data_IF_424462455764
#
_entry.id   IF_424462455764
#
_cell.length_a   1.000
_cell.length_b   1.000
_cell.length_c   1.000
_cell.angle_alpha   90.00
_cell.angle_beta   90.00
_cell.angle_gamma   90.00
#
_symmetry.space_group_name_H-M   'P 1'
#
loop_
_entity.id
_entity.type
_entity.pdbx_description
1 polymer ?
#
# COMPACT_ATOMS: atom_id res chain seq x y z
N UNK A 1 16.47 31.42 -75.59
CA UNK A 1 15.85 32.00 -74.35
C UNK A 1 15.30 31.21 -73.13
N UNK A 2 15.70 30.47 -72.36
CA UNK A 2 15.34 30.28 -71.39
C UNK A 2 14.54 31.01 -70.33
N UNK A 3 13.68 31.26 -70.04
CA UNK A 3 13.06 32.54 -68.92
C UNK A 3 13.37 31.31 -67.56
N UNK A 4 14.52 31.93 -66.75
CA UNK A 4 14.66 31.88 -65.13
C UNK A 4 13.79 32.21 -64.76
N UNK A 5 12.63 31.67 -64.23
CA UNK A 5 11.32 32.45 -62.96
C UNK A 5 11.67 31.78 -61.92
N UNK A 6 12.68 32.62 -61.06
CA UNK A 6 13.10 32.53 -59.80
C UNK A 6 11.52 32.83 -58.72
N UNK A 7 11.33 31.67 -57.80
CA UNK A 7 9.98 31.89 -57.15
C UNK A 7 10.36 33.40 -56.35
N UNK A 8 9.37 34.03 -56.54
CA UNK A 8 9.44 35.40 -55.22
C UNK A 8 9.79 34.98 -53.90
N UNK A 9 10.46 35.24 -53.15
CA UNK A 9 10.91 34.45 -51.66
C UNK A 9 10.51 36.14 -51.23
N UNK A 10 9.09 36.32 -50.33
CA UNK A 10 9.38 37.22 -49.50
C UNK A 10 9.75 36.64 -47.69
N UNK A 11 10.02 37.47 -47.24
CA UNK A 11 9.80 37.71 -45.73
C UNK A 11 8.61 38.31 -44.87
N UNK A 12 7.75 37.74 -44.04
CA UNK A 12 6.87 37.91 -43.06
C UNK A 12 7.50 38.43 -42.06
N UNK A 13 7.24 39.92 -41.86
CA UNK A 13 7.61 40.62 -40.57
C UNK A 13 7.14 39.96 -39.55
N UNK A 14 5.49 39.81 -39.34
CA UNK A 14 4.47 40.01 -38.70
C UNK A 14 5.20 37.77 -37.64
N UNK A 15 5.21 37.58 -38.76
CA UNK A 15 5.78 35.74 -38.13
C UNK A 15 6.82 35.59 -37.79
N UNK A 16 8.22 36.42 -38.47
CA UNK A 16 9.70 35.88 -38.38
C UNK A 16 9.78 34.81 -39.59
N UNK A 17 8.94 34.40 -40.18
CA UNK A 17 9.29 33.36 -41.26
C UNK A 17 9.47 33.67 -42.93
N UNK A 18 10.02 33.06 -43.53
CA UNK A 18 9.98 32.67 -44.57
C UNK A 18 8.99 32.41 -45.63
N UNK A 19 7.94 33.13 -46.15
CA UNK A 19 6.72 32.73 -46.77
C UNK A 19 6.80 31.51 -47.64
N UNK A 20 8.15 30.91 -48.33
CA UNK A 20 8.44 29.66 -48.75
C UNK A 20 8.46 28.60 -47.63
N UNK A 21 8.44 28.75 -46.37
CA UNK A 21 8.19 27.76 -44.84
C UNK A 21 7.04 27.14 -44.90
N UNK A 22 5.73 28.58 -44.84
CA UNK A 22 4.46 28.46 -45.10
C UNK A 22 3.93 27.64 -46.12
N UNK A 23 4.46 27.56 -47.45
CA UNK A 23 3.81 27.05 -48.74
C UNK A 23 4.73 25.52 -48.67
N UNK A 24 5.19 25.14 -47.92
CA UNK A 24 6.11 23.84 -47.98
C UNK A 24 4.76 22.94 -47.57
N UNK A 25 4.32 21.36 -48.20
CA UNK A 25 3.60 20.64 -47.77
C UNK A 25 4.29 19.95 -46.24
N UNK A 26 5.60 19.85 -46.28
CA UNK A 26 6.77 19.09 -45.36
C UNK A 26 6.39 19.86 -44.08
N UNK A 27 6.44 20.64 -44.09
CA UNK A 27 6.35 21.81 -42.83
C UNK A 27 5.23 22.05 -42.66
N UNK A 28 4.10 22.30 -43.09
CA UNK A 28 2.57 21.84 -42.68
C UNK A 28 2.00 21.02 -41.66
N UNK A 29 2.78 19.93 -42.35
CA UNK A 29 2.35 18.34 -41.54
C UNK A 29 2.79 18.24 -40.09
N UNK A 30 4.60 19.00 -40.01
CA UNK A 30 5.30 19.21 -39.29
C UNK A 30 4.27 19.90 -37.89
N UNK A 31 4.12 21.44 -38.50
CA UNK A 31 3.26 21.88 -37.59
C UNK A 31 2.13 21.74 -36.71
N UNK A 32 1.32 20.76 -37.85
CA UNK A 32 -0.11 20.34 -37.63
C UNK A 32 0.30 19.36 -36.62
N UNK A 33 1.24 18.02 -36.47
CA UNK A 33 1.99 17.30 -35.49
C UNK A 33 2.06 18.05 -34.17
N UNK A 34 2.72 19.12 -34.82
CA UNK A 34 3.24 19.52 -32.91
C UNK A 34 1.75 20.10 -32.29
N UNK A 35 1.28 20.80 -32.98
CA UNK A 35 0.40 21.34 -32.36
C UNK A 35 -0.77 20.23 -32.23
N UNK A 36 -0.70 19.46 -33.02
CA UNK A 36 -1.77 17.92 -32.39
C UNK A 36 -1.18 17.71 -31.37
N UNK A 37 -0.31 17.05 -31.03
CA UNK A 37 0.15 16.65 -29.58
C UNK A 37 0.12 18.10 -28.48
N UNK A 38 0.95 19.14 -28.70
CA UNK A 38 0.48 20.17 -27.51
C UNK A 38 -0.81 20.27 -26.90
N UNK A 39 -1.72 20.08 -28.11
CA UNK A 39 -3.19 19.92 -27.32
C UNK A 39 -4.20 18.22 -26.69
N UNK A 40 -2.98 17.59 -27.35
CA UNK A 40 -3.36 15.77 -27.01
C UNK A 40 -2.97 15.71 -25.50
N UNK A 41 -1.80 16.05 -25.30
CA UNK A 41 -1.07 15.66 -23.50
C UNK A 41 -2.06 16.73 -22.72
N UNK A 42 -2.97 17.42 -22.84
CA UNK A 42 -3.69 17.84 -21.81
C UNK A 42 -5.17 16.69 -21.48
N UNK A 43 -5.34 16.40 -22.79
CA UNK A 43 -6.61 15.38 -22.78
C UNK A 43 -6.30 13.75 -22.36
N UNK A 44 -4.54 13.77 -22.81
CA UNK A 44 -4.34 12.36 -21.96
C UNK A 44 -4.69 12.26 -20.49
N UNK A 45 -3.99 13.76 -19.77
CA UNK A 45 -4.39 13.40 -18.51
C UNK A 45 -5.71 13.92 -17.77
N UNK A 46 -6.52 14.50 -18.79
CA UNK A 46 -8.50 13.76 -18.31
C UNK A 46 -8.63 12.64 -18.56
N UNK A 47 -7.76 11.64 -19.65
CA UNK A 47 -8.42 10.52 -19.68
C UNK A 47 -7.12 9.29 -18.55
N UNK A 48 -6.54 10.19 -17.54
CA UNK A 48 -6.16 9.71 -16.33
C UNK A 48 -6.81 8.38 -15.52
N UNK A 49 -7.48 8.07 -16.05
CA UNK A 49 -8.41 6.20 -15.96
C UNK A 49 -7.35 5.21 -16.02
N UNK A 50 -6.38 5.64 -17.28
CA UNK A 50 -5.32 4.52 -17.24
C UNK A 50 -3.98 4.93 -17.11
N UNK A 51 -3.33 5.68 -16.58
CA UNK A 51 -2.43 6.08 -15.91
C UNK A 51 -2.27 6.17 -14.15
N UNK A 52 -3.97 6.38 -14.14
CA UNK A 52 -4.14 5.75 -12.41
C UNK A 52 -3.81 4.69 -12.14
N UNK A 53 -2.85 3.87 -11.99
CA UNK A 53 -2.27 2.24 -12.17
C UNK A 53 -3.41 1.36 -11.83
N UNK A 54 -3.21 0.38 -13.34
CA UNK A 54 -3.77 -1.11 -12.94
C UNK A 54 -4.09 -1.10 -11.75
N UNK A 55 -5.91 -1.53 -11.84
CA UNK A 55 -5.98 -1.86 -10.27
C UNK A 55 -5.27 -2.93 -9.54
N UNK A 56 -4.81 -2.82 -8.23
CA UNK A 56 -3.82 -3.60 -7.37
C UNK A 56 -4.73 -4.98 -7.62
N UNK A 57 -4.24 -5.80 -7.74
CA UNK A 57 -5.59 -7.06 -7.63
C UNK A 57 -5.21 -7.42 -6.37
N UNK A 58 -6.35 -7.45 -5.79
CA UNK A 58 -6.99 -8.39 -4.83
C UNK A 58 -6.28 -9.54 -4.67
N UNK A 59 -4.96 -9.92 -4.57
CA UNK A 59 -4.40 -11.44 -3.94
C UNK A 59 -4.64 -11.68 -2.36
N UNK A 60 -5.49 -12.60 -2.30
CA UNK A 60 -5.89 -13.19 -0.95
C UNK A 60 -4.07 -14.02 -0.05
N UNK A 61 -4.52 -13.57 0.91
CA UNK A 61 -3.01 -13.54 1.89
C UNK A 61 -3.18 -15.06 2.54
N UNK A 62 -2.37 -15.80 2.16
CA UNK A 62 -2.47 -17.59 3.19
C UNK A 62 -1.20 -17.25 4.09
N UNK A 63 -2.02 -18.37 4.74
CA UNK A 63 -1.08 -18.79 6.47
C UNK A 63 0.28 -18.71 5.86
N UNK A 64 1.25 -18.07 6.75
CA UNK A 64 2.25 -18.32 6.92
C UNK A 64 3.04 -20.33 7.21
N UNK A 65 3.73 -20.68 6.41
CA UNK A 65 4.11 -22.45 6.46
C UNK A 65 5.41 -21.94 7.78
N UNK A 66 5.69 -23.68 8.54
CA UNK A 66 6.22 -23.60 9.72
C UNK A 66 7.54 -24.45 8.91
N UNK A 67 8.78 -23.90 9.26
CA UNK A 67 9.84 -24.57 8.66
C UNK A 67 10.00 -26.10 9.89
N UNK A 68 9.65 -26.06 10.93
CA UNK A 68 9.40 -27.13 12.03
C UNK A 68 8.52 -27.34 12.84
N UNK A 69 7.74 -28.28 13.74
CA UNK A 69 6.89 -28.26 14.87
C UNK A 69 6.62 -27.10 15.35
N UNK A 70 7.88 -26.12 15.56
CA UNK A 70 7.27 -25.51 17.07
C UNK A 70 7.07 -24.36 16.38
N UNK A 71 7.30 -23.92 15.17
CA UNK A 71 6.94 -22.47 15.13
C UNK A 71 8.20 -21.60 14.82
N UNK A 72 9.56 -22.17 15.24
CA UNK A 72 10.56 -21.54 15.45
C UNK A 72 11.02 -20.89 14.24
N UNK A 73 10.82 -21.34 12.91
CA UNK A 73 10.95 -20.52 11.60
C UNK A 73 9.74 -20.46 10.76
N UNK A 74 9.02 -19.40 10.51
CA UNK A 74 8.09 -19.06 9.99
C UNK A 74 8.76 -18.70 8.37
N UNK A 75 7.86 -19.38 7.16
CA UNK A 75 7.92 -19.25 5.74
C UNK A 75 6.76 -17.99 5.75
N UNK A 76 7.19 -17.05 5.52
CA UNK A 76 6.42 -15.76 4.95
C UNK A 76 6.13 -16.10 3.71
N UNK A 77 5.10 -16.50 2.76
CA UNK A 77 4.65 -16.83 1.07
C UNK A 77 3.60 -16.15 1.12
N UNK A 78 3.09 -15.39 1.43
CA UNK A 78 1.37 -14.43 2.03
C UNK A 78 0.59 -15.03 0.05
N UNK A 79 0.98 -14.46 -0.99
CA UNK A 79 0.63 -14.79 -2.35
C UNK A 79 0.80 -15.94 -3.10
N UNK A 80 1.39 -16.64 -2.44
CA UNK A 80 2.13 -18.16 -2.99
C UNK A 80 2.81 -17.74 -4.45
N UNK A 81 3.70 -16.98 -4.89
CA UNK A 81 4.19 -16.33 -5.73
C UNK A 81 5.55 -16.90 -5.47
N UNK A 82 6.29 -17.50 -4.51
CA UNK A 82 7.15 -18.34 -3.91
C UNK A 82 8.47 -16.83 -4.14
N UNK A 83 8.03 -15.17 -3.59
CA UNK A 83 8.75 -14.45 -3.13
C UNK A 83 8.77 -14.47 -1.93
N UNK A 84 9.36 -15.15 -0.55
CA UNK A 84 9.44 -15.73 0.62
C UNK A 84 10.00 -14.66 0.82
N UNK A 85 9.72 -14.92 2.43
CA UNK A 85 10.57 -14.00 3.88
C UNK A 85 10.52 -15.18 4.86
N UNK A 86 12.08 -15.64 5.21
CA UNK A 86 12.35 -16.63 6.10
C UNK A 86 12.07 -15.64 7.68
N UNK A 87 10.80 -16.12 9.04
CA UNK A 87 10.86 -15.46 9.89
C UNK A 87 11.52 -16.09 10.96
N UNK A 88 12.98 -15.89 11.42
CA UNK A 88 13.01 -16.72 12.70
C UNK A 88 12.27 -15.99 14.01
N UNK A 89 10.93 -16.92 14.74
CA UNK A 89 10.10 -16.34 15.21
C UNK A 89 10.80 -16.24 16.50
N UNK A 90 11.43 -17.77 16.91
CA UNK A 90 11.86 -17.80 18.09
C UNK A 90 13.16 -16.83 18.83
N UNK A 91 13.66 -16.75 17.70
CA UNK A 91 14.96 -16.14 17.95
C UNK A 91 14.46 -14.47 18.59
N UNK A 92 13.17 -13.75 17.65
CA UNK A 92 12.32 -12.42 17.79
C UNK A 92 12.34 -12.69 19.20
N UNK A 93 11.32 -13.52 19.46
CA UNK A 93 10.76 -13.52 20.66
C UNK A 93 12.36 -13.75 21.64
N UNK A 94 13.20 -14.44 21.96
CA UNK A 94 13.87 -14.42 23.09
C UNK A 94 14.84 -12.81 22.57
N UNK A 95 15.52 -12.56 21.90
CA UNK A 95 15.72 -11.37 21.84
C UNK A 95 14.95 -9.72 22.26
N UNK A 96 14.05 -10.07 22.30
CA UNK A 96 12.70 -9.01 22.29
C UNK A 96 12.65 -9.38 23.93
N UNK A 97 13.15 -10.12 24.28
CA UNK A 97 12.57 -10.29 26.21
C UNK A 97 11.26 -11.60 26.38
N UNK A 98 11.59 -12.62 25.63
CA UNK A 98 10.84 -13.33 25.29
C UNK A 98 9.21 -12.94 25.27
N UNK A 99 8.72 -14.11 26.56
CA UNK A 99 6.50 -14.00 25.93
C UNK A 99 6.16 -12.37 26.10
N UNK A 100 7.11 -11.58 26.96
CA UNK A 100 6.95 -10.00 27.32
C UNK A 100 7.07 -9.17 26.35
N UNK A 101 7.46 -10.21 24.64
CA UNK A 101 7.64 -9.02 23.74
C UNK A 101 6.04 -9.31 22.40
N UNK A 102 5.98 -10.69 22.98
CA UNK A 102 4.68 -11.00 21.97
C UNK A 102 3.74 -9.59 21.39
N UNK A 103 3.52 -8.63 22.20
CA UNK A 103 2.73 -7.50 22.35
C UNK A 103 3.69 -6.57 21.30
N UNK A 104 4.81 -6.80 20.98
CA UNK A 104 5.59 -5.88 20.12
C UNK A 104 5.04 -6.22 18.63
N UNK A 105 4.93 -7.06 18.61
CA UNK A 105 3.95 -7.57 16.65
C UNK A 105 2.77 -7.84 17.24
N UNK A 106 2.09 -8.58 18.18
CA UNK A 106 0.81 -9.16 18.08
C UNK A 106 -0.18 -7.61 18.42
N UNK A 107 0.01 -6.71 18.00
CA UNK A 107 -0.74 -5.22 18.32
C UNK A 107 -2.27 -5.81 18.17
N UNK A 108 -3.07 -6.50 18.06
CA UNK A 108 -4.50 -6.81 18.46
C UNK A 108 -4.62 -8.34 17.87
N UNK A 109 -5.61 -8.92 18.90
CA UNK A 109 -5.99 -10.20 18.48
C UNK A 109 -7.20 -10.74 18.17
N UNK A 110 -8.06 -11.75 17.67
CA UNK A 110 -9.17 -11.74 17.46
C UNK A 110 -9.78 -12.05 18.75
N UNK A 111 -11.07 -11.95 19.05
CA UNK A 111 -11.81 -12.17 20.71
C UNK A 111 -11.59 -13.74 20.58
N UNK A 112 -10.85 -13.40 22.20
CA UNK A 112 -10.61 -15.04 22.68
C UNK A 112 -9.27 -15.72 21.92
N UNK A 113 -8.59 -15.04 21.25
CA UNK A 113 -7.25 -15.51 20.51
C UNK A 113 -6.41 -15.44 21.47
N UNK A 114 -5.17 -15.91 21.46
CA UNK A 114 -3.92 -15.26 21.45
C UNK A 114 -2.76 -15.51 20.49
N UNK A 115 -2.01 -14.13 19.87
CA UNK A 115 -1.25 -14.27 19.25
C UNK A 115 -2.04 -13.91 17.69
N UNK A 116 -2.87 -13.20 17.35
CA UNK A 116 -3.39 -13.25 16.41
C UNK A 116 -2.28 -13.41 15.29
N UNK A 117 -2.06 -14.34 14.28
CA UNK A 117 -1.63 -14.40 13.20
C UNK A 117 -1.74 -13.05 12.45
N UNK A 118 -1.02 -12.13 11.12
CA UNK A 118 -1.48 -11.18 10.50
C UNK A 118 -2.40 -11.23 9.45
N UNK A 119 -2.30 -12.32 8.85
CA UNK A 119 -2.96 -12.79 7.68
C UNK A 119 -4.61 -12.91 7.89
N UNK A 120 -5.18 -13.41 9.41
CA UNK A 120 -6.26 -13.21 9.72
C UNK A 120 -6.90 -11.63 9.70
N UNK A 121 -6.09 -10.33 9.51
CA UNK A 121 -6.66 -9.11 9.35
C UNK A 121 -6.03 -8.49 8.60
N UNK A 122 -5.10 -8.99 7.79
CA UNK A 122 -4.41 -7.91 6.74
C UNK A 122 -4.50 -9.49 5.68
N UNK A 123 -5.86 -9.02 4.84
CA UNK A 123 -6.56 -10.35 4.18
C UNK A 123 -6.32 -10.56 2.66
N UNK A 124 -5.53 -9.21 2.09
CA UNK A 124 -5.12 -8.45 0.68
C UNK A 124 -3.38 -8.20 0.65
N UNK A 125 -2.50 -8.82 -0.12
CA UNK A 125 -1.22 -8.41 -0.01
C UNK A 125 -1.25 -7.08 -0.49
N UNK A 126 -2.16 -6.33 -1.59
CA UNK A 126 -1.78 -5.25 -1.91
C UNK A 126 -3.20 -4.22 -1.71
N UNK A 127 -4.28 -4.42 -1.15
CA UNK A 127 -5.70 -3.67 -0.95
C UNK A 127 -5.64 -3.41 0.84
N UNK A 128 -5.94 -2.22 1.21
CA UNK A 128 -6.83 -2.19 2.67
C UNK A 128 -8.01 -3.53 2.91
N UNK A 129 -7.74 -3.78 3.92
CA UNK A 129 -9.51 -4.93 4.23
C UNK A 129 -10.39 -4.25 5.52
N UNK A 130 -10.90 -4.71 5.47
CA UNK A 130 -12.26 -4.14 6.58
C UNK A 130 -12.07 -5.80 7.39
N UNK A 131 -11.78 -5.30 8.82
CA UNK A 131 -11.35 -6.09 9.92
C UNK A 131 -12.82 -6.56 10.28
N UNK A 132 -13.53 -5.47 10.49
CA UNK A 132 -14.76 -5.65 11.41
C UNK A 132 -16.11 -5.96 9.89
N UNK A 133 -16.72 -7.20 10.79
CA UNK A 133 -17.65 -7.60 9.91
C UNK A 133 -19.40 -7.67 10.67
N UNK A 134 -19.84 -6.59 9.77
CA UNK A 134 -21.02 -6.06 10.61
C UNK A 134 -22.00 -6.92 10.62
N UNK A 135 -22.09 -8.26 9.06
CA UNK A 135 -23.36 -9.38 9.51
C UNK A 135 -23.17 -10.15 10.28
N UNK A 136 -21.49 -10.57 10.75
CA UNK A 136 -21.11 -11.35 12.15
C UNK A 136 -21.62 -10.57 13.47
N UNK A 137 -21.37 -9.33 13.70
CA UNK A 137 -21.89 -9.17 14.38
C UNK A 137 -23.50 -8.84 14.74
N UNK A 138 -24.47 -8.65 14.27
CA UNK A 138 -25.51 -8.37 14.00
C UNK A 138 -25.86 -10.14 14.17
N UNK A 139 -25.62 -11.00 13.92
CA UNK A 139 -25.97 -12.30 14.28
C UNK A 139 -26.08 -12.52 15.46
N UNK A 140 -24.58 -12.23 15.99
CA UNK A 140 -24.51 -12.42 17.58
C UNK A 140 -25.32 -11.36 18.32
N UNK A 141 -25.80 -10.43 17.83
CA UNK A 141 -26.35 -9.70 18.78
C UNK A 141 -27.54 -9.79 19.15
N UNK A 142 -28.14 -10.95 18.10
CA UNK A 142 -29.77 -10.91 18.20
C UNK A 142 -30.37 -10.48 16.44
N UNK A 143 -29.90 -10.49 15.75
CA UNK A 143 -30.39 -9.49 14.65
C UNK A 143 -30.57 -8.13 14.85
N UNK A 144 -31.94 -7.50 14.65
CA UNK A 144 -32.07 -6.27 14.00
C UNK A 144 -31.79 -5.61 16.07
N UNK A 145 -32.05 -6.09 16.72
CA UNK A 145 -32.21 -5.73 18.04
C UNK A 145 -30.91 -5.12 18.59
N UNK A 146 -30.22 -5.71 18.44
CA UNK A 146 -28.52 -5.10 18.63
C UNK A 146 -27.94 -3.88 18.02
N UNK A 147 -28.84 -3.65 17.26
CA UNK A 147 -28.84 -2.30 16.58
C UNK A 147 -27.90 -1.13 16.89
N UNK A 148 -28.70 -1.06 18.11
CA UNK A 148 -28.76 0.03 19.49
C UNK A 148 -27.21 -0.52 20.33
N UNK A 149 -26.77 -1.26 20.34
CA UNK A 149 -25.37 -1.51 21.13
C UNK A 149 -24.59 -0.79 20.14
N UNK A 150 -24.65 -0.78 18.86
CA UNK A 150 -23.48 -0.09 18.06
C UNK A 150 -23.98 1.28 17.30
N UNK A 151 -25.32 1.53 17.43
CA UNK A 151 -25.66 2.99 16.97
C UNK A 151 -26.50 3.64 17.95
N UNK A 152 -26.39 3.62 18.85
CA UNK A 152 -27.28 3.51 20.46
C UNK A 152 -28.42 5.71 20.09
N UNK A 153 -27.52 6.35 19.24
CA UNK A 153 -28.35 7.46 18.50
C UNK A 153 -29.10 6.83 17.60
N UNK A 154 -30.48 6.91 18.08
CA UNK A 154 -31.64 6.46 17.19
C UNK A 154 -32.09 8.09 16.23
N UNK A 155 -31.35 9.19 16.44
CA UNK A 155 -32.07 10.25 16.04
C UNK A 155 -30.46 10.20 14.45
N UNK A 156 -29.64 9.79 14.67
CA UNK A 156 -28.39 9.53 13.31
C UNK A 156 -28.62 8.44 12.49
N UNK A 157 -28.49 8.53 11.20
CA UNK A 157 -28.31 7.32 10.22
C UNK A 157 -27.15 6.70 11.20
N UNK A 158 -27.21 5.54 11.45
CA UNK A 158 -26.46 4.24 11.21
C UNK A 158 -24.98 4.14 10.79
N UNK A 159 -24.47 4.91 10.61
CA UNK A 159 -22.84 4.71 9.55
C UNK A 159 -22.07 4.75 10.89
N UNK A 160 -21.07 4.05 10.34
CA UNK A 160 -19.39 3.70 11.07
C UNK A 160 -19.10 4.63 11.85
N UNK A 161 -18.92 6.30 11.35
CA UNK A 161 -18.02 7.31 11.96
C UNK A 161 -19.06 7.62 13.28
N UNK A 162 -20.29 7.23 13.70
CA UNK A 162 -21.34 7.14 14.97
C UNK A 162 -21.44 5.78 15.29
N UNK A 163 -20.97 4.95 14.93
CA UNK A 163 -20.83 3.88 15.60
C UNK A 163 -20.02 3.50 17.19
N UNK A 164 -20.14 3.04 18.10
CA UNK A 164 -19.48 2.78 19.16
C UNK A 164 -17.98 2.00 18.63
N UNK A 165 -16.67 2.52 19.46
CA UNK A 165 -15.51 2.27 19.10
C UNK A 165 -15.38 0.85 19.46
N UNK A 166 -14.68 -0.14 18.73
CA UNK A 166 -14.47 -1.60 19.15
C UNK A 166 -14.11 -1.77 20.67
N UNK A 167 -13.24 -0.78 21.24
CA UNK A 167 -13.04 -0.71 22.54
C UNK A 167 -13.66 -1.15 23.77
N UNK A 168 -14.99 -0.26 23.39
CA UNK A 168 -16.04 -0.23 24.33
C UNK A 168 -16.31 -1.66 24.45
N UNK A 169 -16.48 -2.42 23.61
CA UNK A 169 -17.42 -4.00 24.19
C UNK A 169 -15.89 -5.04 24.23
N UNK A 170 -14.52 -4.86 23.15
CA UNK A 170 -13.25 -5.81 23.16
C UNK A 170 -12.18 -5.36 24.11
N UNK A 171 -11.63 -4.57 24.54
CA UNK A 171 -10.87 -3.60 25.92
C UNK A 171 -10.68 -4.95 26.53
N UNK A 172 -11.21 -6.35 26.59
CA UNK A 172 -11.04 -7.30 27.78
C UNK A 172 -10.49 -8.53 26.77
N UNK A 173 -10.77 -8.76 25.56
CA UNK A 173 -10.97 -9.91 24.69
C UNK A 173 -9.91 -9.87 23.68
N UNK A 174 -9.79 -8.91 22.68
CA UNK A 174 -8.93 -8.67 21.95
C UNK A 174 -7.37 -7.74 22.13
N UNK A 175 -6.84 -7.70 23.39
CA UNK A 175 -5.57 -6.94 24.13
C UNK A 175 -5.09 -5.72 22.67
N UNK A 176 -6.44 -4.90 22.55
CA UNK A 176 -5.71 -3.61 21.81
C UNK A 176 -5.04 -2.98 22.62
N UNK A 177 -3.79 -3.19 21.60
CA UNK A 177 -2.79 -1.78 22.11
C UNK A 177 -3.90 -0.31 22.19
N UNK A 178 -3.55 0.43 23.66
CA UNK A 178 -4.29 1.79 23.19
C UNK A 178 -3.27 2.64 22.26
N UNK A 179 -4.11 3.21 21.25
CA UNK A 179 -3.37 3.93 20.35
C UNK A 179 -2.00 4.67 21.13
N UNK A 180 -1.79 5.15 20.30
CA UNK A 180 -0.22 6.18 21.23
C UNK A 180 -1.11 7.06 21.49
N UNK A 181 -1.21 7.80 22.97
CA UNK A 181 -1.60 8.59 23.68
C UNK A 181 -1.93 9.97 22.55
N UNK A 182 -2.90 10.22 22.59
CA UNK A 182 -2.29 12.00 21.04
C UNK A 182 -1.96 12.39 22.14
N UNK A 183 -1.21 12.94 21.28
CA UNK A 183 -0.16 14.53 21.71
C UNK A 183 -1.22 15.38 22.26
N UNK A 184 -0.80 16.05 22.76
CA UNK A 184 -1.57 17.33 23.44
C UNK A 184 -2.42 18.11 23.10
N UNK A 185 -3.96 17.50 23.15
CA UNK A 185 -4.89 18.72 22.38
C UNK A 185 -5.52 17.85 21.18
N UNK A 186 -4.75 16.72 20.66
CA UNK A 186 -5.58 15.70 19.46
C UNK A 186 -6.42 14.81 20.16
N UNK A 187 -7.49 14.30 19.80
CA UNK A 187 -8.08 12.96 20.13
C UNK A 187 -6.94 12.06 19.68
N UNK A 188 -7.05 11.24 20.25
CA UNK A 188 -6.73 9.20 20.36
C UNK A 188 -6.79 8.62 18.88
N UNK A 189 -6.32 8.67 18.44
CA UNK A 189 -6.51 8.23 17.02
C UNK A 189 -7.72 6.76 16.83
N UNK A 190 -8.40 7.07 16.66
CA UNK A 190 -9.71 5.60 16.41
C UNK A 190 -8.72 4.46 16.33
N UNK A 191 -9.02 3.65 16.46
CA UNK A 191 -8.51 2.23 16.08
C UNK A 191 -9.24 1.91 14.49
N UNK A 192 -8.50 1.77 13.49
CA UNK A 192 -8.91 1.57 12.20
C UNK A 192 -9.39 0.28 12.13
N UNK A 193 -10.54 0.57 11.07
CA UNK A 193 -11.20 -1.02 11.07
C UNK A 193 -11.31 -1.23 9.49
N UNK A 194 -9.92 -0.15 9.17
CA UNK A 194 -9.68 -1.26 7.59
C UNK A 194 -8.13 -1.27 8.22
N UNK A 195 -7.54 -2.71 7.85
CA UNK A 195 -6.51 -3.27 7.88
C UNK A 195 -5.67 -2.74 6.90
N UNK A 196 -4.69 -2.03 6.78
CA UNK A 196 -3.30 -1.84 5.56
C UNK A 196 -3.41 -3.15 5.15
N UNK A 197 -2.98 -2.85 3.49
CA UNK A 197 -2.19 -4.13 3.06
C UNK A 197 -1.33 -5.32 3.66
N UNK A 198 -1.27 -6.31 3.51
CA UNK A 198 -0.16 -7.22 4.07
C UNK A 198 0.97 -6.73 3.64
N UNK A 199 1.43 -6.50 3.17
CA UNK A 199 2.75 -5.92 2.54
C UNK A 199 3.42 -4.86 3.04
N UNK A 200 2.52 -3.48 3.56
CA UNK A 200 2.59 -2.45 4.06
C UNK A 200 2.89 -2.47 5.72
N UNK A 201 1.74 -3.67 6.26
CA UNK A 201 1.87 -4.19 7.66
C UNK A 201 3.40 -4.94 7.99
N UNK A 202 3.65 -5.75 6.78
CA UNK A 202 4.70 -6.27 7.80
C UNK A 202 5.72 -5.36 7.31
N UNK A 203 5.98 -4.71 6.21
CA UNK A 203 7.22 -4.13 5.98
C UNK A 203 7.29 -2.83 7.03
N UNK A 204 6.13 -2.16 7.17
CA UNK A 204 5.89 -0.87 8.07
C UNK A 204 6.75 -1.57 9.75
N UNK A 205 6.33 -2.41 10.16
CA UNK A 205 6.66 -3.20 11.43
C UNK A 205 8.19 -3.28 11.52
N UNK A 206 8.86 -4.14 10.03
CA UNK A 206 9.74 -5.07 10.50
C UNK A 206 10.90 -4.03 10.09
N UNK A 207 10.55 -3.09 9.12
CA UNK A 207 11.70 -2.25 8.72
C UNK A 207 11.98 -1.25 9.55
N UNK A 208 10.52 -0.32 9.90
CA UNK A 208 11.22 0.30 10.89
C UNK A 208 12.03 -0.35 12.44
N UNK A 209 11.60 -1.30 12.91
CA UNK A 209 12.41 -1.93 13.86
C UNK A 209 13.47 -2.13 13.53
N UNK A 210 13.78 -2.83 12.51
CA UNK A 210 15.30 -2.78 12.15
C UNK A 210 16.00 -1.87 11.67
N UNK A 211 15.67 -0.67 11.01
CA UNK A 211 16.16 -0.06 10.97
C UNK A 211 16.90 0.96 12.21
N UNK A 212 15.63 0.73 13.33
CA UNK A 212 16.34 1.43 14.66
C UNK A 212 17.37 0.43 15.09
N UNK A 213 17.20 -1.13 14.59
CA UNK A 213 18.24 -1.78 15.59
C UNK A 213 19.57 -0.99 14.28
N UNK A 214 19.32 -1.12 13.35
CA UNK A 214 20.77 -1.15 12.63
C UNK A 214 21.50 0.64 12.95
N UNK A 215 20.49 1.50 13.39
CA UNK A 215 21.57 2.65 14.16
C UNK A 215 22.22 2.40 15.50
N UNK A 216 21.54 1.33 16.26
CA UNK A 216 22.62 0.69 17.39
C UNK A 216 23.35 -0.24 16.86
N UNK A 217 24.19 -0.52 15.95
CA UNK A 217 25.01 -1.89 15.70
C UNK A 217 25.96 -1.16 14.47
N UNK A 218 27.06 -1.77 14.45
CA UNK A 218 28.13 -2.16 13.13
C UNK A 218 27.45 -3.09 12.49
N UNK A 219 26.89 -3.43 11.37
CA UNK A 219 26.55 -3.98 10.49
C UNK A 219 26.94 -4.07 9.11
N UNK A 220 27.29 -5.01 8.65
CA UNK A 220 27.93 -5.07 7.12
C UNK A 220 26.67 -5.04 6.21
N UNK A 221 25.45 -5.74 6.47
CA UNK A 221 24.54 -5.01 5.95
C UNK A 221 22.95 -4.72 6.81
N UNK A 222 22.62 -3.50 5.95
CA UNK A 222 21.34 -3.26 6.52
C UNK A 222 20.00 -3.67 6.71
N UNK A 223 19.31 -4.36 7.58
CA UNK A 223 18.32 -5.40 7.74
C UNK A 223 17.16 -4.27 7.35
N UNK A 224 17.30 -3.85 6.81
CA UNK A 224 16.17 -3.16 5.81
C UNK A 224 15.74 -3.63 4.56
N UNK A 225 16.84 -3.51 3.99
CA UNK A 225 17.23 -4.09 2.63
C UNK A 225 16.45 -5.61 1.96
N UNK A 226 15.63 -5.54 0.51
CA UNK A 226 14.77 -6.63 0.70
C UNK A 226 15.43 -7.73 0.88
N UNK A 227 16.85 -8.28 0.32
CA UNK A 227 17.29 -9.26 0.74
C UNK A 227 17.70 -9.34 1.79
N UNK A 228 17.47 -8.88 3.41
CA UNK A 228 17.92 -9.46 4.25
C UNK A 228 16.99 -10.27 4.51
N UNK A 229 15.51 -9.75 4.17
CA UNK A 229 14.80 -10.58 4.56
C UNK A 229 13.91 -11.60 3.41
N UNK A 230 14.06 -11.30 2.21
CA UNK A 230 14.03 -12.38 1.03
C UNK A 230 14.70 -12.77 0.85
N UNK A 231 15.83 -13.80 1.40
CA UNK A 231 17.10 -14.29 1.28
C UNK A 231 16.79 -15.19 0.14
N UNK A 232 17.41 -15.46 -0.92
CA UNK A 232 17.03 -16.99 -2.09
C UNK A 232 15.73 -16.00 -3.32
N UNK A 233 14.99 -15.45 -3.13
CA UNK A 233 13.97 -14.64 -4.26
C UNK A 233 15.08 -14.49 -5.05
N UNK A 234 14.88 -15.45 -6.22
CA UNK A 234 15.55 -15.37 -7.81
C UNK A 234 14.74 -14.06 -8.12
N UNK A 235 16.01 -13.17 -8.70
CA UNK A 235 16.01 -11.56 -9.19
C UNK A 235 15.08 -12.01 -10.63
N UNK A 236 14.16 -12.86 -10.23
CA UNK A 236 13.14 -13.33 -12.11
C UNK A 236 11.93 -12.49 -11.51
N UNK A 237 11.56 -11.63 -10.58
CA UNK A 237 10.26 -11.21 -10.15
C UNK A 237 10.36 -9.99 -10.91
N UNK A 238 8.84 -9.96 -12.16
CA UNK A 238 9.44 -9.16 -12.88
C UNK A 238 9.18 -7.64 -12.62
N UNK A 239 8.94 -7.23 -11.41
CA UNK A 239 7.92 -5.96 -11.52
C UNK A 239 9.29 -5.30 -10.64
N UNK A 240 10.33 -5.82 -10.13
CA UNK A 240 11.64 -5.11 -9.15
C UNK A 240 13.21 -4.89 -10.31
N UNK A 241 12.61 -4.64 -11.61
CA UNK A 241 13.57 -4.06 -12.60
C UNK A 241 13.09 -2.71 -12.79
N UNK A 242 13.77 -1.31 -11.69
CA UNK A 242 13.85 -0.07 -12.05
C UNK A 242 14.14 1.09 -11.02
N UNK A 243 15.12 0.95 -9.98
CA UNK A 243 15.81 2.34 -9.65
C UNK A 243 17.17 2.07 -8.87
N UNK A 244 17.90 1.26 -9.29
CA UNK A 244 19.45 0.99 -8.35
C UNK A 244 20.25 0.54 -9.82
N UNK A 245 20.87 1.71 -10.47
CA UNK A 245 21.64 2.10 -10.94
C UNK A 245 21.74 3.55 -11.32
N UNK A 246 22.13 4.27 -10.48
CA UNK A 246 23.46 5.48 -10.54
C UNK A 246 24.00 6.27 -9.36
#
# INVERSE_FOLDING_TARGET
MSDDKRPNVSFDPVTNVWDSVIHNPLHKLSMVAVVALAVSIPFLWHFDTSLKGMPLRNEPVQAPKSADRTRAVLIIDGNRDNYVAEFKHAQHQEMLGGEESCAKCHHIDKPNNLFTACFHCHRSMAQPTAIFNHTFHINKLGGNKGCNTCHPDESKPKWRTNAVHCSECHSKDMRMQKPAAAKDGEPAPMFNYMAPSYADAMHKLCIECHRTMDLSAERKQPMEECNFCHAGAKKTHPNIEGNGAN
#
